data_IF_511206083413
#
_entry.id   IF_511206083413
#
_cell.length_a   1.000
_cell.length_b   1.000
_cell.length_c   1.000
_cell.angle_alpha   90.00
_cell.angle_beta   90.00
_cell.angle_gamma   90.00
#
_symmetry.space_group_name_H-M   'P 1'
#
loop_
_entity.id
_entity.type
_entity.pdbx_description
1 polymer ?
#
# COMPACT_ATOMS: atom_id res chain seq x y z
N UNK A 1 12.67 -13.43 11.69
CA UNK A 1 12.80 -14.16 10.47
C UNK A 1 14.05 -13.36 9.76
N UNK A 2 15.13 -13.41 8.86
CA UNK A 2 16.28 -12.33 8.28
C UNK A 2 15.33 -12.65 6.81
N UNK A 3 15.27 -11.20 5.87
CA UNK A 3 15.01 -11.16 4.86
C UNK A 3 16.52 -10.91 4.05
N UNK A 4 16.45 -11.24 2.62
CA UNK A 4 17.52 -10.63 2.03
C UNK A 4 17.41 -9.01 1.40
N UNK A 5 16.29 -9.07 1.21
CA UNK A 5 15.72 -7.41 0.28
C UNK A 5 15.04 -6.64 1.30
N UNK A 6 14.40 -6.84 2.31
CA UNK A 6 14.01 -5.78 3.71
C UNK A 6 15.19 -5.59 4.82
N UNK A 7 14.26 -4.83 5.40
CA UNK A 7 14.55 -4.61 6.79
C UNK A 7 13.23 -4.65 7.19
N UNK A 8 12.98 -5.01 8.50
CA UNK A 8 11.78 -5.02 9.21
C UNK A 8 11.61 -4.74 10.54
N UNK A 9 11.50 -3.72 11.00
CA UNK A 9 11.44 -3.40 12.22
C UNK A 9 10.12 -3.27 13.32
N UNK A 10 10.05 -3.29 14.50
CA UNK A 10 8.23 -2.98 15.29
C UNK A 10 9.25 -1.75 16.25
N UNK A 11 8.12 -1.14 15.85
CA UNK A 11 7.68 0.24 16.48
C UNK A 11 6.23 0.34 17.24
N UNK A 12 6.36 -0.02 18.62
CA UNK A 12 4.67 -0.46 19.66
C UNK A 12 4.30 -1.00 18.44
N UNK A 13 3.30 -0.97 18.02
CA UNK A 13 2.11 -1.76 17.40
C UNK A 13 2.09 -1.42 15.63
N UNK A 14 3.36 -0.83 15.67
CA UNK A 14 3.59 -0.48 14.00
C UNK A 14 4.54 -1.41 13.89
N UNK A 15 4.39 -2.48 12.47
CA UNK A 15 5.56 -2.59 11.51
C UNK A 15 6.31 -2.03 10.57
N UNK A 16 7.39 -1.51 10.76
CA UNK A 16 8.24 -0.58 9.27
C UNK A 16 8.96 -2.00 8.71
N UNK A 17 8.82 -1.66 7.60
CA UNK A 17 8.99 -2.57 6.14
C UNK A 17 9.58 -1.57 5.43
N UNK A 18 11.39 -1.98 5.25
CA UNK A 18 11.69 -1.09 4.34
C UNK A 18 12.49 -2.19 3.11
N UNK A 19 12.15 -1.22 1.69
CA UNK A 19 13.10 -2.18 0.60
C UNK A 19 14.54 -1.84 0.80
N UNK A 20 15.27 -2.98 0.98
CA UNK A 20 16.78 -2.81 0.75
C UNK A 20 17.56 -3.26 -0.04
N UNK A 21 17.16 -2.40 -1.51
CA UNK A 21 17.75 -2.56 -2.58
C UNK A 21 18.54 -1.72 -2.99
N UNK A 22 19.08 -1.23 -2.06
CA UNK A 22 19.90 0.31 -2.59
C UNK A 22 20.77 0.34 -3.71
N UNK A 23 21.39 -0.51 -4.29
CA UNK A 23 22.12 -0.77 -5.17
C UNK A 23 21.58 -0.89 -7.11
N UNK A 24 20.23 -1.51 -6.92
CA UNK A 24 19.30 -1.38 -7.59
C UNK A 24 18.31 -0.42 -7.59
N UNK A 25 18.22 0.68 -7.01
CA UNK A 25 16.97 1.63 -6.30
C UNK A 25 15.86 0.78 -6.27
N UNK A 26 16.14 -0.34 -5.41
CA UNK A 26 14.86 -0.73 -4.81
C UNK A 26 14.16 -1.69 -5.88
N UNK A 27 14.60 -1.86 -7.05
CA UNK A 27 13.72 -2.53 -8.24
C UNK A 27 12.97 -3.78 -7.33
N UNK A 28 12.24 -3.99 -8.17
CA UNK A 28 11.46 -5.33 -7.77
C UNK A 28 11.58 -6.22 -8.53
N UNK A 29 11.49 -7.60 -7.39
CA UNK A 29 11.99 -8.90 -8.39
C UNK A 29 10.85 -10.20 -7.62
N UNK A 30 11.05 -11.22 -8.11
CA UNK A 30 10.41 -12.64 -7.31
C UNK A 30 10.78 -12.44 -6.22
N UNK A 31 12.37 -12.61 -5.70
CA UNK A 31 12.59 -12.22 -4.06
C UNK A 31 12.29 -11.60 -3.63
N UNK A 32 11.85 -9.80 -4.05
CA UNK A 32 11.47 -9.36 -3.23
C UNK A 32 9.92 -9.43 -2.57
N UNK A 33 9.57 -9.62 -4.03
CA UNK A 33 8.16 -10.35 -3.71
C UNK A 33 7.74 -11.28 -2.30
N UNK A 34 8.45 -12.46 -2.52
CA UNK A 34 8.26 -13.13 -1.20
C UNK A 34 8.73 -12.97 0.05
N UNK A 35 9.94 -12.14 -0.30
CA UNK A 35 10.37 -11.78 1.17
C UNK A 35 9.14 -10.54 1.46
N UNK A 36 8.35 -9.91 0.76
CA UNK A 36 7.57 -8.94 1.20
C UNK A 36 5.88 -9.61 1.55
N UNK A 37 5.73 -10.47 1.19
CA UNK A 37 4.67 -12.14 1.41
C UNK A 37 4.93 -12.63 2.70
N UNK A 38 6.24 -12.70 3.11
CA UNK A 38 6.31 -13.42 4.36
C UNK A 38 6.69 -12.27 5.23
N UNK A 39 6.94 -11.46 4.96
CA UNK A 39 7.04 -10.25 6.09
C UNK A 39 5.72 -9.61 6.16
N UNK A 40 4.62 -9.51 5.30
CA UNK A 40 3.26 -8.93 5.79
C UNK A 40 2.54 -10.17 6.13
N UNK A 41 3.09 -11.81 6.23
CA UNK A 41 2.34 -12.78 6.68
C UNK A 41 2.41 -12.90 8.44
N UNK A 42 3.85 -12.17 8.47
CA UNK A 42 4.23 -12.37 9.99
C UNK A 42 3.51 -11.43 10.70
N UNK A 43 3.46 -10.16 10.04
CA UNK A 43 2.98 -8.73 10.58
C UNK A 43 1.07 -9.37 10.46
N UNK A 44 0.36 -10.04 9.92
CA UNK A 44 -0.87 -10.75 9.41
C UNK A 44 -1.24 -11.24 10.96
N UNK A 45 0.35 -12.28 10.93
CA UNK A 45 -0.61 -13.06 12.25
C UNK A 45 -0.11 -12.52 13.47
N UNK A 46 0.37 -11.57 13.85
CA UNK A 46 0.87 -11.03 15.54
C UNK A 46 -0.47 -10.29 15.55
N UNK A 47 -0.64 -10.11 16.48
CA UNK A 47 -2.44 -9.34 17.10
C UNK A 47 -1.32 -8.40 18.05
N UNK A 48 -0.31 -8.04 18.34
CA UNK A 48 0.54 -6.86 19.03
C UNK A 48 0.42 -5.62 17.59
N UNK A 49 0.49 -6.17 16.33
CA UNK A 49 1.12 -5.39 15.35
C UNK A 49 -0.36 -5.22 14.55
N UNK A 50 -0.69 -4.04 14.77
CA UNK A 50 -1.99 -3.61 14.37
C UNK A 50 -1.67 -2.39 12.64
N UNK A 51 -0.82 -1.62 12.02
CA UNK A 51 -0.73 -1.19 10.92
C UNK A 51 0.22 -1.11 10.88
N UNK A 52 0.91 -1.38 9.21
CA UNK A 52 2.42 -1.61 8.87
C UNK A 52 2.40 0.13 7.86
N UNK A 53 3.74 -0.18 8.05
CA UNK A 53 4.12 1.23 6.76
C UNK A 53 5.30 0.67 5.91
N UNK A 54 5.28 0.74 4.59
CA UNK A 54 6.37 0.18 3.66
C UNK A 54 6.62 1.35 3.12
N UNK A 55 8.63 1.22 2.65
CA UNK A 55 8.98 2.29 2.85
C UNK A 55 10.37 2.08 1.64
N UNK A 56 11.26 3.14 1.32
CA UNK A 56 11.99 2.78 0.27
C UNK A 56 13.84 2.84 1.23
N UNK A 57 15.00 2.01 1.43
CA UNK A 57 16.28 2.82 2.20
C UNK A 57 16.92 3.34 1.05
N UNK A 58 17.60 3.91 1.68
CA UNK A 58 18.16 5.76 1.23
C UNK A 58 17.31 6.71 0.66
N UNK A 59 17.58 7.36 0.00
CA UNK A 59 17.21 8.77 -0.18
C UNK A 59 16.48 9.14 -1.95
N UNK A 60 16.94 8.52 -2.46
CA UNK A 60 16.67 8.11 -3.70
C UNK A 60 15.59 7.53 -4.25
N UNK A 61 14.89 6.20 -3.95
CA UNK A 61 13.78 5.55 -4.08
C UNK A 61 13.10 5.25 -3.48
N UNK A 62 11.91 5.14 -3.34
CA UNK A 62 10.69 4.13 -2.97
C UNK A 62 11.38 2.75 -3.57
N UNK A 63 11.12 2.68 -4.44
CA UNK A 63 11.42 1.68 -5.64
C UNK A 63 11.13 1.79 -7.44
N UNK A 64 11.81 2.11 -8.28
CA UNK A 64 12.57 2.36 -9.11
C UNK A 64 12.15 1.10 -10.48
N UNK A 65 10.90 0.69 -10.21
CA UNK A 65 10.57 -0.39 -11.22
C UNK A 65 10.46 -1.41 -11.03
N UNK A 66 10.07 -2.75 -12.01
CA UNK A 66 10.56 -4.16 -11.79
C UNK A 66 11.79 -4.64 -12.23
N UNK A 67 12.90 -5.19 -12.20
CA UNK A 67 14.11 -5.84 -12.21
C UNK A 67 13.81 -6.58 -13.77
N UNK A 68 14.61 -5.34 -14.53
CA UNK A 68 14.17 -5.98 -16.37
C UNK A 68 14.80 -7.42 -16.52
N UNK A 69 16.27 -7.76 -15.56
CA UNK A 69 16.56 -8.87 -16.13
C UNK A 69 15.48 -9.91 -15.88
N UNK A 70 14.98 -10.12 -15.12
CA UNK A 70 13.76 -11.49 -15.10
C UNK A 70 12.83 -11.60 -15.79
N UNK A 71 12.55 -10.26 -16.75
CA UNK A 71 11.84 -10.07 -17.72
C UNK A 71 12.27 -10.24 -19.19
N UNK A 72 13.79 -9.65 -19.73
CA UNK A 72 14.10 -9.88 -20.63
C UNK A 72 14.54 -10.65 -21.60
N UNK A 73 14.49 -12.07 -21.13
CA UNK A 73 14.45 -13.01 -21.94
C UNK A 73 13.57 -13.90 -22.10
N UNK A 74 12.56 -13.31 -21.12
CA UNK A 74 11.43 -14.55 -20.53
C UNK A 74 10.53 -14.82 -21.86
N UNK A 75 9.99 -15.61 -22.74
CA UNK A 75 9.15 -16.14 -23.54
C UNK A 75 7.58 -15.60 -23.16
N UNK A 76 6.66 -14.86 -23.92
CA UNK A 76 5.57 -14.91 -23.87
C UNK A 76 5.09 -15.62 -23.52
N UNK A 77 4.54 -17.04 -24.06
CA UNK A 77 4.53 -18.35 -23.24
C UNK A 77 4.69 -18.43 -21.96
N UNK A 78 5.54 -18.28 -21.28
CA UNK A 78 6.02 -18.46 -19.69
C UNK A 78 5.08 -17.17 -19.12
N UNK A 79 5.21 -16.18 -19.62
CA UNK A 79 4.77 -14.94 -18.99
C UNK A 79 3.27 -15.40 -18.65
N UNK A 80 2.36 -15.75 -19.58
CA UNK A 80 1.50 -15.99 -19.57
C UNK A 80 0.59 -17.65 -18.70
N UNK A 81 1.69 -18.44 -18.38
CA UNK A 81 1.30 -19.59 -18.24
C UNK A 81 2.23 -19.56 -16.26
N UNK A 82 2.74 -18.94 -16.16
CA UNK A 82 2.61 -18.72 -14.78
C UNK A 82 2.35 -17.44 -14.43
N UNK A 83 1.42 -16.97 -15.04
CA UNK A 83 0.68 -15.37 -14.44
C UNK A 83 1.45 -14.62 -13.57
N UNK A 84 2.85 -14.47 -13.88
CA UNK A 84 3.87 -13.67 -13.96
C UNK A 84 3.73 -12.87 -12.71
N UNK A 85 2.67 -11.78 -12.72
CA UNK A 85 2.83 -10.90 -11.98
C UNK A 85 1.24 -11.10 -10.87
N UNK A 86 1.20 -12.13 -11.10
CA UNK A 86 -0.55 -13.00 -10.21
C UNK A 86 -0.25 -12.27 -8.44
N UNK A 87 0.72 -12.87 -8.05
CA UNK A 87 1.30 -13.22 -6.73
C UNK A 87 1.15 -11.70 -5.99
N UNK A 88 1.59 -10.93 -6.44
CA UNK A 88 1.58 -9.16 -6.21
C UNK A 88 0.11 -9.09 -5.62
N UNK A 89 -1.03 -9.79 -6.21
CA UNK A 89 -2.70 -9.54 -6.04
C UNK A 89 -2.93 -10.99 -5.36
N UNK A 90 -2.64 -11.80 -5.30
CA UNK A 90 -3.39 -12.70 -4.82
C UNK A 90 -2.81 -13.35 -3.67
N UNK A 91 -1.44 -13.13 -3.38
CA UNK A 91 -0.60 -14.02 -2.27
C UNK A 91 0.13 -12.88 -1.48
N UNK A 92 -0.18 -11.27 -1.81
CA UNK A 92 0.21 -10.52 -1.24
C UNK A 92 -1.20 -9.31 -0.79
N UNK A 93 -1.42 -9.00 -1.35
CA UNK A 93 -2.51 -7.89 -1.42
C UNK A 93 -4.05 -8.49 -0.66
N UNK A 94 -4.36 -9.49 -1.33
CA UNK A 94 -5.55 -10.01 -1.23
C UNK A 94 -5.46 -10.89 0.68
N UNK A 95 -4.58 -10.83 0.78
CA UNK A 95 -3.73 -11.67 1.90
C UNK A 95 -4.29 -10.92 3.13
N UNK A 96 -3.90 -9.15 3.19
CA UNK A 96 -3.84 -8.66 4.25
C UNK A 96 -4.72 -7.78 4.64
N UNK A 97 -4.95 -7.87 5.69
CA UNK A 97 -6.46 -7.54 6.11
C UNK A 97 -6.22 -5.76 7.30
N UNK A 98 -5.53 -6.41 7.89
CA UNK A 98 -4.96 -5.00 8.47
C UNK A 98 -4.35 -3.88 7.77
N UNK A 99 -4.78 -2.39 8.03
CA UNK A 99 -4.23 -1.69 7.77
C UNK A 99 -2.73 -1.01 7.03
N UNK A 100 -2.21 -0.62 5.85
CA UNK A 100 -0.63 -0.89 6.09
C UNK A 100 -0.49 0.66 4.61
N UNK A 101 0.09 1.01 5.06
CA UNK A 101 0.62 2.93 4.51
C UNK A 101 1.74 2.54 3.46
N UNK A 102 2.23 3.44 2.49
CA UNK A 102 2.85 3.39 1.39
C UNK A 102 4.01 4.51 1.67
N UNK A 103 4.91 5.07 2.79
CA UNK A 103 5.68 5.98 2.81
C UNK A 103 6.96 5.93 1.82
N UNK A 104 6.60 7.15 0.44
CA UNK A 104 7.19 7.25 -0.66
C UNK A 104 8.23 7.81 -0.39
N UNK A 105 9.37 8.17 -0.32
CA UNK A 105 10.51 8.68 -0.01
C UNK A 105 10.88 8.90 -1.40
N UNK A 106 10.92 8.60 -2.23
CA UNK A 106 11.59 9.13 -3.95
C UNK A 106 10.98 8.29 -4.98
N UNK A 107 12.07 8.31 -5.84
CA UNK A 107 11.46 7.62 -7.11
C UNK A 107 10.55 6.47 -6.63
N UNK A 108 9.37 6.45 -7.07
CA UNK A 108 8.36 5.27 -7.30
C UNK A 108 7.49 5.26 -8.70
N UNK A 109 8.54 4.31 -9.61
CA UNK A 109 8.05 4.20 -10.98
C UNK A 109 8.04 2.79 -11.20
N UNK A 110 7.05 3.01 -12.51
CA UNK A 110 6.36 1.56 -12.89
C UNK A 110 6.14 0.80 -11.87
N UNK A 111 6.48 -0.60 -11.55
CA UNK A 111 6.31 -1.57 -10.46
C UNK A 111 6.43 -0.93 -9.32
N UNK A 112 7.54 0.02 -8.57
CA UNK A 112 7.25 0.49 -7.80
C UNK A 112 5.98 1.61 -7.36
N UNK A 113 5.39 2.42 -8.39
CA UNK A 113 4.47 2.71 -8.34
C UNK A 113 3.07 2.28 -8.42
N UNK A 114 3.30 1.01 -8.91
CA UNK A 114 2.11 0.02 -8.93
C UNK A 114 2.42 -0.83 -7.98
N UNK A 115 3.36 -0.81 -7.13
CA UNK A 115 3.21 -1.87 -5.36
C UNK A 115 2.82 -0.35 -4.54
N UNK A 116 3.53 0.78 -4.22
CA UNK A 116 3.01 2.34 -3.62
C UNK A 116 0.84 2.32 -3.87
N UNK A 117 0.70 2.29 -5.11
CA UNK A 117 -0.92 1.57 -4.95
C UNK A 117 -1.42 1.23 -4.65
N UNK A 118 -1.16 0.04 -4.46
CA UNK A 118 -1.29 -1.47 -3.11
C UNK A 118 -1.66 -1.16 -1.82
N UNK A 119 -0.71 -0.19 -1.18
CA UNK A 119 -1.36 0.38 -0.04
C UNK A 119 -2.42 1.10 0.48
N UNK A 120 -3.08 0.74 1.22
CA UNK A 120 -4.44 1.50 1.57
C UNK A 120 -4.40 3.25 1.08
N UNK A 121 -3.36 3.52 1.49
CA UNK A 121 -3.02 5.13 1.02
C UNK A 121 -1.38 5.11 1.12
N UNK A 122 -0.97 6.28 0.35
CA UNK A 122 -0.36 7.27 0.21
C UNK A 122 0.44 8.24 0.66
N UNK A 123 1.30 8.08 1.61
CA UNK A 123 1.93 9.36 2.08
C UNK A 123 3.49 9.64 0.76
N UNK A 124 3.71 10.92 0.75
CA UNK A 124 4.71 11.22 -0.27
C UNK A 124 5.65 11.82 0.69
N UNK A 125 7.15 12.35 0.24
CA UNK A 125 8.24 12.78 0.52
C UNK A 125 8.13 13.67 -0.77
N UNK A 126 8.07 15.71 -0.47
CA UNK A 126 8.13 16.56 -1.49
C UNK A 126 9.26 16.03 -2.03
N UNK A 127 9.86 15.37 -2.16
CA UNK A 127 10.89 14.93 -3.05
C UNK A 127 10.91 13.60 -3.89
N UNK A 128 9.55 13.13 -3.77
CA UNK A 128 8.86 12.32 -4.40
C UNK A 128 8.42 12.11 -5.77
N UNK A 129 8.79 11.24 -6.92
CA UNK A 129 8.50 10.95 -8.16
C UNK A 129 7.43 9.66 -8.87
N UNK A 130 6.82 10.15 -9.26
CA UNK A 130 5.57 9.42 -9.49
C UNK A 130 5.80 8.49 -11.77
N UNK A 131 5.24 7.53 -11.42
CA UNK A 131 5.44 7.55 -13.18
C UNK A 131 5.13 6.13 -13.21
N UNK A 132 4.43 5.65 -14.43
CA UNK A 132 4.66 4.54 -15.84
C UNK A 132 5.22 4.38 -16.78
N UNK A 133 6.81 4.38 -16.93
CA UNK A 133 7.52 4.55 -17.66
C UNK A 133 7.36 3.66 -18.85
N UNK A 134 6.93 2.15 -18.23
CA UNK A 134 7.00 1.22 -18.90
C UNK A 134 6.58 1.38 -20.25
N UNK A 135 6.10 2.22 -20.91
CA UNK A 135 5.98 1.92 -22.78
C UNK A 135 7.33 2.49 -23.65
N UNK A 136 8.43 3.55 -22.51
CA UNK A 136 9.53 3.09 -22.84
C UNK A 136 10.49 1.74 -23.17
N UNK A 137 9.93 0.93 -23.01
CA UNK A 137 10.38 -0.54 -23.19
C UNK A 137 9.57 -1.37 -23.68
N UNK A 138 8.65 -1.28 -24.19
CA UNK A 138 7.87 -1.43 -25.62
C UNK A 138 6.82 -1.99 -24.79
N UNK A 139 6.57 -2.16 -23.61
CA UNK A 139 5.40 -2.88 -22.56
C UNK A 139 4.39 -1.44 -22.04
N UNK A 140 3.78 -2.53 -20.85
CA UNK A 140 2.71 -1.66 -20.05
C UNK A 140 2.89 -2.10 -19.23
N UNK A 141 1.80 -1.23 -17.93
CA UNK A 141 1.71 -1.42 -16.28
C UNK A 141 1.18 -2.85 -16.21
N UNK A 142 1.63 -3.71 -15.58
CA UNK A 142 1.43 -5.15 -15.81
C UNK A 142 1.15 -5.68 -14.16
N UNK A 143 1.78 -4.65 -13.32
CA UNK A 143 1.14 -4.99 -11.76
C UNK A 143 -0.16 -4.25 -11.17
N UNK A 144 -0.89 -3.78 -11.95
CA UNK A 144 -2.24 -3.14 -12.26
C UNK A 144 -2.26 -1.85 -12.19
N UNK A 145 -1.00 -0.95 -12.59
CA UNK A 145 -1.17 0.48 -13.12
C UNK A 145 -1.50 1.16 -13.65
N UNK A 146 -2.15 0.44 -14.79
CA UNK A 146 -3.47 1.35 -15.73
C UNK A 146 -4.78 1.27 -14.95
N UNK A 147 -5.02 0.78 -13.91
CA UNK A 147 -5.88 0.19 -13.51
C UNK A 147 -6.41 1.36 -11.87
N UNK A 148 -5.14 0.65 -11.09
CA UNK A 148 -5.37 2.33 -10.01
C UNK A 148 -4.61 3.42 -10.45
N UNK A 149 -3.55 3.52 -11.38
CA UNK A 149 -3.47 4.82 -11.68
C UNK A 149 -4.99 5.83 -12.11
N UNK A 150 -5.77 4.96 -13.24
CA UNK A 150 -6.52 5.92 -13.56
C UNK A 150 -7.91 5.54 -12.89
N UNK A 151 -8.08 4.59 -11.37
CA UNK A 151 -9.55 5.14 -10.85
C UNK A 151 -8.86 6.49 -9.54
N UNK A 152 -7.89 6.35 -9.27
CA UNK A 152 -7.10 7.70 -8.85
C UNK A 152 -7.48 8.43 -9.15
N UNK A 153 -6.82 9.16 -10.22
CA UNK A 153 -6.06 10.18 -11.38
C UNK A 153 -7.25 10.68 -12.15
N UNK A 154 -7.97 9.79 -12.58
CA UNK A 154 -8.53 9.99 -13.72
C UNK A 154 -7.87 9.62 -14.57
N UNK A 155 -8.67 9.09 -15.88
CA UNK A 155 -8.27 9.00 -17.49
C UNK A 155 -8.00 10.16 -17.88
N UNK A 156 -7.47 11.04 -18.12
CA UNK A 156 -6.89 11.86 -18.65
C UNK A 156 -5.09 12.07 -18.67
N UNK A 157 -5.37 12.32 -17.08
CA UNK A 157 -3.65 12.03 -16.55
C UNK A 157 -2.84 10.72 -16.38
N UNK A 158 -4.00 10.05 -15.80
CA UNK A 158 -3.63 8.53 -16.04
C UNK A 158 -2.81 7.89 -17.97
N UNK A 159 -3.44 8.34 -18.53
CA UNK A 159 -3.17 7.88 -20.25
C UNK A 159 -2.11 9.12 -20.91
N UNK A 160 -1.95 10.34 -20.55
CA UNK A 160 -0.67 11.16 -20.35
C UNK A 160 0.60 10.28 -19.76
N UNK A 161 0.76 9.69 -18.49
CA UNK A 161 1.34 9.46 -17.60
C UNK A 161 1.86 7.91 -18.40
N UNK A 162 1.25 7.16 -18.70
CA UNK A 162 1.11 5.79 -19.18
C UNK A 162 1.64 5.80 -20.86
N UNK A 163 1.34 7.02 -21.43
CA UNK A 163 1.80 6.96 -22.93
C UNK A 163 3.15 7.74 -23.31
N UNK A 164 3.27 8.75 -22.18
CA UNK A 164 4.11 9.61 -22.20
C UNK A 164 5.46 9.06 -21.44
N UNK A 165 5.62 7.99 -20.59
CA UNK A 165 6.09 7.72 -19.72
C UNK A 165 7.01 9.04 -18.36
N UNK A 166 5.64 10.14 -18.96
CA UNK A 166 6.29 11.33 -17.81
C UNK A 166 6.21 10.72 -16.54
N UNK A 167 7.28 11.68 -15.65
CA UNK A 167 7.09 11.59 -13.98
C UNK A 167 6.12 12.75 -13.75
N UNK A 168 5.27 12.40 -12.23
CA UNK A 168 4.68 13.16 -11.65
C UNK A 168 5.42 13.31 -10.69
N UNK A 169 5.44 14.80 -10.16
CA UNK A 169 5.82 15.29 -8.83
C UNK A 169 5.04 15.13 -7.60
N UNK A 170 5.56 15.02 -6.05
CA UNK A 170 4.45 14.79 -5.02
C UNK A 170 3.41 16.03 -5.07
N UNK A 171 3.52 17.25 -5.07
CA UNK A 171 2.67 18.36 -5.24
C UNK A 171 1.63 17.95 -6.52
N UNK A 172 2.30 17.51 -7.80
CA UNK A 172 0.75 16.76 -8.44
C UNK A 172 0.19 15.75 -8.26
N UNK A 173 1.04 14.56 -7.47
CA UNK A 173 0.17 13.32 -7.39
C UNK A 173 -0.89 13.78 -5.93
N UNK A 174 -0.65 14.93 -5.11
CA UNK A 174 -1.16 15.23 -4.15
C UNK A 174 -2.64 16.09 -4.68
N UNK A 175 -2.62 16.96 -5.41
CA UNK A 175 -3.69 17.36 -6.18
C UNK A 175 -4.52 16.65 -7.49
N UNK A 176 -3.99 15.44 -7.39
CA UNK A 176 -4.45 15.07 -8.28
C UNK A 176 -5.18 13.57 -7.55
N UNK A 177 -5.23 13.74 -6.17
CA UNK A 177 -5.99 12.50 -5.28
C UNK A 177 -4.61 11.10 -5.47
N UNK A 178 -3.96 10.99 -5.87
CA UNK A 178 -2.80 9.86 -5.94
C UNK A 178 -2.27 9.46 -4.64
N UNK A 179 -2.00 10.61 -3.74
CA UNK A 179 -1.45 10.30 -2.57
C UNK A 179 -1.98 11.37 -1.39
N UNK A 180 -2.25 11.15 -0.55
CA UNK A 180 -3.00 11.44 0.20
C UNK A 180 -2.31 12.93 1.00
N UNK A 181 -1.34 12.98 1.10
CA UNK A 181 -0.59 13.96 1.49
C UNK A 181 1.25 14.30 1.33
N UNK A 182 1.37 15.53 0.81
CA UNK A 182 3.16 15.38 1.08
C UNK A 182 3.44 15.95 2.22
N UNK A 183 4.79 15.39 2.45
CA UNK A 183 5.43 15.97 4.08
C UNK A 183 6.80 16.12 3.69
N UNK A 184 8.10 16.94 4.33
CA UNK A 184 8.84 16.77 4.12
C UNK A 184 9.92 15.66 4.59
N UNK A 185 10.61 15.41 3.45
CA UNK A 185 11.46 14.13 3.21
C UNK A 185 12.03 14.01 4.58
N UNK A 186 12.48 14.10 5.26
CA UNK A 186 13.40 13.90 6.23
C UNK A 186 12.64 14.03 7.64
N UNK A 187 10.86 14.17 7.66
CA UNK A 187 9.86 13.95 8.48
C UNK A 187 8.97 12.52 8.04
N UNK A 188 9.43 12.40 6.69
CA UNK A 188 8.23 10.76 5.91
C UNK A 188 8.47 9.88 6.96
N UNK A 189 9.44 9.27 7.08
CA UNK A 189 9.25 7.81 7.76
C UNK A 189 8.30 8.07 9.17
N UNK A 190 8.98 8.89 10.08
CA UNK A 190 8.39 9.63 11.45
C UNK A 190 7.01 10.07 11.21
N UNK A 191 6.20 10.69 10.34
CA UNK A 191 4.94 11.05 9.84
C UNK A 191 4.11 10.06 9.31
N UNK A 192 4.77 8.87 8.67
CA UNK A 192 4.40 8.06 8.26
C UNK A 192 3.94 6.61 9.61
N UNK A 193 4.90 6.51 10.44
CA UNK A 193 4.78 6.09 11.73
C UNK A 193 3.91 6.39 12.84
N UNK A 194 3.62 7.98 12.80
CA UNK A 194 2.60 8.37 13.61
C UNK A 194 1.29 8.35 13.29
N UNK A 195 0.91 8.72 11.40
CA UNK A 195 -0.32 7.94 11.18
C UNK A 195 -0.74 6.58 11.17
N UNK A 196 0.25 5.43 11.10
CA UNK A 196 0.22 4.05 11.25
C UNK A 196 -0.16 3.97 13.15
N UNK A 197 0.48 4.74 13.85
CA UNK A 197 0.14 4.82 15.60
C UNK A 197 -1.14 5.16 16.22
N UNK A 198 -1.52 6.38 15.08
CA UNK A 198 -3.04 6.71 15.01
C UNK A 198 -3.82 5.47 14.91
N UNK A 199 -3.47 4.73 13.93
CA UNK A 199 -4.64 3.39 13.21
C UNK A 199 -4.55 2.53 14.11
N UNK A 200 -3.24 2.25 14.59
CA UNK A 200 -3.05 1.07 15.76
C UNK A 200 -3.78 1.07 16.86
N UNK A 201 -3.63 2.69 17.14
CA UNK A 201 -4.63 2.95 18.37
C UNK A 201 -6.06 3.04 18.54
N UNK A 202 -6.49 2.69 17.49
CA UNK A 202 -7.98 2.25 17.03
C UNK A 202 -8.60 0.77 17.08
N UNK A 203 -9.88 0.92 17.76
CA UNK A 203 -10.64 -0.49 17.31
C UNK A 203 -10.26 -1.39 16.45
N UNK A 204 -9.60 -2.67 16.84
CA UNK A 204 -8.65 -3.49 15.37
C UNK A 204 -9.91 -4.15 14.45
N UNK A 205 -10.73 -4.31 15.22
CA UNK A 205 -12.02 -5.34 13.96
C UNK A 205 -12.00 -3.95 13.19
N UNK A 206 -12.80 -2.55 13.52
CA UNK A 206 -13.08 -1.38 13.36
C UNK A 206 -12.29 -1.00 11.54
N UNK A 207 -10.86 -1.16 11.90
CA UNK A 207 -9.65 -0.69 11.30
C UNK A 207 -9.64 -1.42 9.89
N UNK A 208 -9.98 -2.78 10.23
CA UNK A 208 -10.00 -3.68 9.22
C UNK A 208 -11.22 -3.70 8.43
N UNK A 209 -12.66 -3.63 9.21
CA UNK A 209 -13.51 -3.28 8.63
C UNK A 209 -13.82 -1.90 7.79
N UNK A 210 -13.65 -0.74 8.19
CA UNK A 210 -13.44 0.09 7.16
C UNK A 210 -12.41 0.09 6.39
N UNK A 211 -11.34 -0.75 6.21
CA UNK A 211 -10.78 -0.58 4.92
C UNK A 211 -11.07 -1.41 4.02
N UNK A 212 -12.02 -2.71 4.47
CA UNK A 212 -12.91 -3.51 3.59
C UNK A 212 -13.87 -2.77 3.08
N UNK A 213 -14.90 -1.84 4.04
CA UNK A 213 -15.93 -0.95 2.85
C UNK A 213 -15.30 -0.13 2.17
N UNK A 214 -14.17 0.68 2.44
CA UNK A 214 -13.48 1.69 1.38
C UNK A 214 -13.23 1.00 -0.10
N UNK A 215 -12.42 -0.31 0.24
CA UNK A 215 -12.13 -1.04 -0.67
C UNK A 215 -13.55 -1.83 -1.56
N UNK A 216 -14.53 -1.95 -1.40
CA UNK A 216 -15.48 -2.44 -2.24
C UNK A 216 -16.47 -1.61 -2.87
N UNK A 217 -15.92 -0.26 -2.79
CA UNK A 217 -16.58 0.67 -3.41
C UNK A 217 -15.88 1.02 -4.81
N UNK A 218 -14.58 -0.03 -5.16
CA UNK A 218 -14.18 0.41 -6.29
C UNK A 218 -14.27 -1.26 -7.04
N UNK A 219 -14.72 -1.85 -6.57
CA UNK A 219 -15.53 -3.06 -7.15
C UNK A 219 -17.19 -3.88 -7.25
N UNK A 220 -17.61 -2.41 -6.58
CA UNK A 220 -19.16 -3.03 -6.80
C UNK A 220 -20.00 -1.26 -7.05
N UNK A 221 -21.36 -1.53 -7.37
CA UNK A 221 -22.24 0.16 -7.77
C UNK A 221 -22.78 0.05 -6.49
N UNK A 222 -23.02 1.47 -6.08
CA UNK A 222 -23.18 2.72 -5.05
C UNK A 222 -24.05 1.46 -3.90
N UNK A 223 -25.44 1.13 -4.97
CA UNK A 223 -26.21 0.52 -4.13
C UNK A 223 -25.84 -0.87 -3.23
N UNK A 224 -24.91 -1.80 -3.95
CA UNK A 224 -24.27 -2.81 -3.39
C UNK A 224 -22.97 -2.40 -2.39
N UNK A 225 -22.45 -1.42 -2.60
CA UNK A 225 -21.34 -1.03 -1.64
C UNK A 225 -22.14 -0.36 0.07
N UNK A 226 -23.42 0.05 -0.50
CA UNK A 226 -23.88 0.42 0.87
C UNK A 226 -24.73 -0.26 1.52
N UNK A 227 -25.27 -1.33 1.03
CA UNK A 227 -25.88 -2.59 1.18
C UNK A 227 -24.86 -2.77 2.00
N UNK A 228 -23.34 -3.66 1.62
CA UNK A 228 -22.11 -4.44 1.89
C UNK A 228 -21.59 -3.78 3.39
N UNK A 229 -21.62 -2.25 3.59
CA UNK A 229 -21.61 -1.37 4.30
C UNK A 229 -21.73 -1.19 5.58
N UNK A 230 -23.21 -1.27 5.24
CA UNK A 230 -24.36 -1.73 6.42
C UNK A 230 -24.63 -2.60 7.18
N UNK A 231 -24.09 -3.94 6.82
CA UNK A 231 -24.16 -5.17 6.54
C UNK A 231 -22.91 -5.35 7.60
N UNK A 232 -21.72 -4.96 7.67
CA UNK A 232 -20.23 -4.91 8.18
C UNK A 232 -20.58 -4.12 9.24
N UNK A 233 -21.49 -2.66 9.14
CA UNK A 233 -21.99 -2.13 10.46
C UNK A 233 -22.58 -2.44 11.80
N UNK A 234 -23.59 -3.16 11.06
CA UNK A 234 -24.07 -4.51 11.79
C UNK A 234 -23.52 -5.26 12.76
N UNK A 235 -22.63 -6.04 11.84
CA UNK A 235 -21.23 -6.91 12.58
C UNK A 235 -21.11 -6.38 13.87
N UNK A 236 -20.23 -4.99 13.36
CA UNK A 236 -19.67 -3.90 14.55
C UNK A 236 -20.56 -3.78 15.71
N UNK A 237 -21.55 -3.71 15.56
CA UNK A 237 -22.35 -3.12 16.89
C UNK A 237 -22.74 -4.47 17.62
N UNK A 238 -22.18 -5.42 17.37
CA UNK A 238 -22.17 -6.81 18.14
C UNK A 238 -20.90 -6.97 19.12
N UNK A 239 -19.85 -6.35 18.95
CA UNK A 239 -18.32 -6.15 19.17
C UNK A 239 -18.41 -5.84 20.71
N UNK A 240 -17.54 -5.84 21.49
CA UNK A 240 -17.03 -5.55 22.57
C UNK A 240 -16.50 -4.37 22.49
N UNK A 241 -15.42 -4.03 21.36
CA UNK A 241 -15.20 -3.07 21.06
C UNK A 241 -15.92 -2.04 21.28
N UNK A 242 -17.31 -1.84 20.25
CA UNK A 242 -18.03 -0.79 20.09
C UNK A 242 -18.78 -0.58 21.53
N UNK A 243 -19.20 -1.52 22.54
CA UNK A 243 -19.85 -1.33 23.94
C UNK A 243 -18.68 -0.06 24.77
N UNK A 244 -17.42 -0.60 24.68
CA UNK A 244 -16.21 -0.17 25.23
C UNK A 244 -16.40 1.59 24.49
N UNK A 245 -16.26 1.55 23.22
CA UNK A 245 -16.02 2.88 22.20
C UNK A 245 -17.36 4.08 22.91
N UNK A 246 -18.42 3.38 22.91
CA UNK A 246 -19.24 4.18 23.45
C UNK A 246 -19.28 4.73 25.07
N UNK A 247 -19.26 3.59 25.70
CA UNK A 247 -18.62 4.04 26.82
C UNK A 247 -17.77 4.94 27.35
N UNK A 248 -16.84 4.68 26.66
CA UNK A 248 -15.32 5.74 26.62
C UNK A 248 -16.14 6.70 26.26
N UNK A 249 -16.57 7.29 25.39
CA UNK A 249 -16.98 8.56 24.93
C UNK A 249 -17.94 8.95 25.91
N UNK A 250 -18.83 8.33 26.34
CA UNK A 250 -19.80 9.32 27.01
C UNK A 250 -19.14 9.85 28.34
N UNK A 251 -18.11 9.00 28.79
CA UNK A 251 -17.39 9.21 30.17
C UNK A 251 -15.99 9.80 30.12
N UNK A 252 -15.83 10.42 29.10
CA UNK A 252 -14.64 10.95 28.44
C UNK A 252 -13.19 10.54 28.55
N UNK A 253 -13.21 8.91 28.53
CA UNK A 253 -12.44 8.64 28.89
C UNK A 253 -11.11 8.21 27.45
N UNK A 254 -10.06 7.63 27.24
CA UNK A 254 -9.66 6.63 26.74
C UNK A 254 -9.97 5.09 26.37
N UNK A 255 -10.74 4.77 24.98
CA UNK A 255 -11.05 3.36 25.23
C UNK A 255 -10.26 2.36 24.75
N UNK A 256 -10.19 1.16 25.80
CA UNK A 256 -9.43 0.23 25.63
C UNK A 256 -9.82 -0.99 25.11
N UNK A 257 -8.91 -1.14 23.74
CA UNK A 257 -9.71 -1.81 22.42
C UNK A 257 -8.87 -3.70 22.92
N UNK A 258 -9.97 -4.59 22.88
CA UNK A 258 -10.11 -5.78 22.54
C UNK A 258 -9.44 -6.83 21.76
N UNK A 259 -9.97 -6.24 20.27
CA UNK A 259 -10.26 -6.47 18.84
C UNK A 259 -11.57 -7.80 18.74
N UNK A 260 -12.17 -7.90 19.41
CA UNK A 260 -13.82 -8.22 19.49
C UNK A 260 -14.65 -7.87 19.60
#
# INVERSE_FOLDING_TARGET
MTYETLLVEQRGAVTLVTLNRPQALNALNSKVLDDLIAAFAAFEADPGQRCAVLTGSGDKAFAAGADIKEMADKPASDFYLEDFFSKWTSDFVKKIRKPWIAAVNGFSLGGGCELAMMADFIIASDKAKFGQPEIKLGVAPGMGGSQRLTRAIGKAKAMEMCLTGRMMDAAEAERSGLVARVVAHESLVDEAIKTATTIAAMPPMAAMVNKDMVNAAFETTLDQGLIYERRLFQILAATEDKAEGMAAFIEKREGVWKGR
#
